data_IF_217377104357
#
_entry.id   IF_217377104357
#
_cell.length_a   1.000
_cell.length_b   1.000
_cell.length_c   1.000
_cell.angle_alpha   90.00
_cell.angle_beta   90.00
_cell.angle_gamma   90.00
#
_symmetry.space_group_name_H-M   'P 1'
#
loop_
_entity.id
_entity.type
_entity.pdbx_description
1 polymer ?
#
# COMPACT_ATOMS: atom_id res chain seq x y z
N UNK A 1 14.74 8.17 10.36
CA UNK A 1 13.76 7.04 9.91
C UNK A 1 14.57 6.54 8.80
N UNK A 2 14.74 4.95 9.16
CA UNK A 2 15.34 4.24 7.99
C UNK A 2 14.14 4.23 6.62
N UNK A 3 14.30 4.46 5.41
CA UNK A 3 13.61 4.24 4.62
C UNK A 3 13.55 3.13 4.19
N UNK A 4 12.44 2.49 4.59
CA UNK A 4 12.12 0.92 3.75
C UNK A 4 11.82 1.50 2.28
N UNK A 5 12.25 0.29 1.48
CA UNK A 5 12.08 -0.08 0.09
C UNK A 5 11.40 -1.30 -0.34
N UNK A 6 9.85 -0.75 -0.93
CA UNK A 6 9.17 -2.26 -0.90
C UNK A 6 9.58 -2.00 -2.73
N UNK A 7 8.94 -3.43 -3.24
CA UNK A 7 9.05 -3.90 -4.38
C UNK A 7 7.84 -3.20 -5.35
N UNK A 8 7.99 -2.84 -6.53
CA UNK A 8 6.80 -2.58 -7.47
C UNK A 8 5.51 -3.91 -7.12
N UNK A 9 5.46 -5.05 -7.33
CA UNK A 9 4.96 -5.69 -7.06
C UNK A 9 4.07 -6.36 -5.80
N UNK A 10 4.88 -5.52 -4.62
CA UNK A 10 4.58 -5.67 -3.27
C UNK A 10 3.39 -4.11 -3.00
N UNK A 11 3.96 -2.89 -3.70
CA UNK A 11 3.35 -1.99 -3.68
C UNK A 11 1.84 -2.17 -4.60
N UNK A 12 2.08 -2.96 -5.40
CA UNK A 12 0.58 -2.78 -6.43
C UNK A 12 -0.13 -4.02 -5.86
N UNK A 13 -0.11 -5.11 -5.09
CA UNK A 13 -0.77 -5.84 -4.42
C UNK A 13 -1.71 -5.11 -2.52
N UNK A 14 -1.16 -4.44 -2.47
CA UNK A 14 -1.10 -3.12 -1.34
C UNK A 14 -2.05 -2.57 -1.79
N UNK A 15 -1.82 -2.11 -3.06
CA UNK A 15 -2.86 -0.91 -3.79
C UNK A 15 -4.09 -1.21 -4.47
N UNK A 16 -3.77 -2.89 -4.49
CA UNK A 16 -5.33 -3.60 -5.18
C UNK A 16 -6.13 -3.69 -4.42
N UNK A 17 -5.68 -4.17 -2.88
CA UNK A 17 -6.47 -4.34 -1.75
C UNK A 17 -6.79 -3.35 -1.07
N UNK A 18 -6.21 -2.41 -1.43
CA UNK A 18 -7.08 -0.81 -0.87
C UNK A 18 -7.74 -0.55 -1.87
N UNK A 19 -7.83 -0.82 -3.14
CA UNK A 19 -8.55 0.21 -4.63
C UNK A 19 -10.01 -0.69 -4.59
N UNK A 20 -9.63 -1.86 -3.74
CA UNK A 20 -11.37 -2.85 -3.78
C UNK A 20 -11.75 -3.07 -2.55
N UNK A 21 -11.33 -2.23 -1.72
CA UNK A 21 -11.80 -2.47 -0.34
C UNK A 21 -11.75 -3.40 0.70
N UNK A 22 -10.81 -4.35 0.52
CA UNK A 22 -10.46 -5.69 0.82
C UNK A 22 -9.42 -5.04 2.16
N UNK A 23 -10.39 -4.71 3.35
CA UNK A 23 -9.69 -4.38 4.25
C UNK A 23 -9.08 -5.65 5.34
N UNK A 24 -9.40 -6.39 5.31
CA UNK A 24 -8.75 -7.56 6.20
C UNK A 24 -7.50 -8.37 5.31
N UNK A 25 -7.92 -8.20 3.77
CA UNK A 25 -6.57 -8.64 3.15
C UNK A 25 -5.22 -7.74 2.92
N UNK A 26 -5.43 -6.11 2.84
CA UNK A 26 -4.27 -4.97 3.62
C UNK A 26 -3.63 -5.27 4.61
N UNK A 27 -4.75 -5.46 5.51
CA UNK A 27 -4.13 -5.54 7.29
C UNK A 27 -3.39 -6.76 7.21
N UNK A 28 -3.74 -7.88 6.84
CA UNK A 28 -2.99 -9.16 6.93
C UNK A 28 -1.46 -9.25 6.00
N UNK A 29 -1.48 -8.44 5.07
CA UNK A 29 -0.53 -8.43 4.13
C UNK A 29 0.47 -6.92 4.42
N UNK A 30 0.04 -6.02 5.32
CA UNK A 30 0.39 -4.79 6.45
C UNK A 30 1.23 -5.54 7.28
N UNK A 31 0.75 -6.48 8.00
CA UNK A 31 1.19 -6.95 9.05
C UNK A 31 2.35 -7.65 8.81
N UNK A 32 2.03 -8.60 7.78
CA UNK A 32 3.41 -9.45 7.38
C UNK A 32 4.30 -9.13 6.88
N UNK A 33 4.41 -7.64 6.43
CA UNK A 33 5.67 -6.79 5.78
C UNK A 33 5.90 -6.60 7.07
N UNK A 34 5.39 -5.94 7.71
CA UNK A 34 5.85 -4.92 9.30
C UNK A 34 6.90 -6.12 10.03
N UNK A 35 6.09 -7.43 10.13
CA UNK A 35 7.26 -8.53 10.40
C UNK A 35 8.46 -9.07 9.79
N UNK A 36 8.28 -8.98 8.34
CA UNK A 36 9.29 -9.45 7.76
C UNK A 36 10.60 -8.37 8.02
N UNK A 37 10.07 -7.35 7.41
CA UNK A 37 11.30 -6.16 7.34
C UNK A 37 11.84 -5.22 8.96
N UNK A 38 10.62 -6.03 9.95
CA UNK A 38 11.06 -5.67 11.63
C UNK A 38 10.73 -4.26 11.66
N UNK A 39 9.58 -3.53 11.07
CA UNK A 39 9.25 -2.42 10.81
C UNK A 39 8.17 -1.76 11.50
N UNK A 40 7.36 -0.90 12.28
CA UNK A 40 5.87 -0.68 12.34
C UNK A 40 5.00 -0.40 10.90
N UNK A 41 4.22 -0.94 11.17
CA UNK A 41 3.03 -1.11 9.56
C UNK A 41 2.87 0.76 9.55
N UNK A 42 3.26 1.60 10.21
CA UNK A 42 3.17 3.09 9.83
C UNK A 42 4.08 3.36 8.46
N UNK A 43 5.10 2.48 8.76
CA UNK A 43 6.88 2.87 7.59
C UNK A 43 5.82 1.90 6.05
N UNK A 44 5.55 0.80 6.44
CA UNK A 44 5.16 0.55 5.17
C UNK A 44 3.89 0.56 4.52
N UNK A 45 2.92 1.68 5.14
CA UNK A 45 1.96 2.45 4.76
C UNK A 45 2.54 3.53 4.23
N UNK A 46 3.99 4.34 4.85
CA UNK A 46 4.37 5.42 4.31
C UNK A 46 5.43 4.97 2.92
N UNK A 47 5.49 3.60 2.70
CA UNK A 47 6.46 3.45 1.82
C UNK A 47 5.78 3.30 0.41
N UNK A 48 4.31 2.52 0.94
CA UNK A 48 3.63 2.47 -0.50
C UNK A 48 3.11 3.88 -1.38
N UNK A 49 4.37 4.21 -2.30
CA UNK A 49 3.25 4.35 -3.08
C UNK A 49 3.86 4.25 -4.06
N UNK A 50 2.44 4.33 -5.16
CA UNK A 50 2.42 3.95 -6.60
C UNK A 50 3.60 5.07 -8.04
N UNK A 51 4.71 4.27 -7.54
CA UNK A 51 5.75 4.64 -8.13
C UNK A 51 5.48 4.11 -9.83
N UNK A 52 4.84 3.40 -10.35
CA UNK A 52 4.74 3.09 -11.63
C UNK A 52 5.04 3.85 -12.48
N UNK A 53 5.71 3.67 -13.84
CA UNK A 53 5.12 4.68 -15.14
C UNK A 53 4.05 5.23 -15.38
N UNK A 54 3.53 6.40 -15.86
CA UNK A 54 2.35 6.69 -15.69
C UNK A 54 1.37 5.64 -16.93
N UNK A 55 2.53 5.27 -18.28
CA UNK A 55 2.04 4.52 -19.02
C UNK A 55 1.79 3.16 -18.72
N UNK A 56 2.12 2.74 -17.83
CA UNK A 56 2.08 1.23 -16.99
C UNK A 56 0.65 2.18 -16.05
N UNK A 57 0.22 2.75 -15.87
CA UNK A 57 -1.31 2.82 -15.09
C UNK A 57 -0.81 3.28 -13.77
N UNK A 58 0.90 4.06 -13.22
CA UNK A 58 0.83 4.47 -12.30
C UNK A 58 0.41 5.70 -12.14
N UNK A 59 0.25 6.52 -10.66
CA UNK A 59 -0.14 7.75 -10.26
C UNK A 59 0.25 8.49 -9.52
N UNK A 60 1.29 8.11 -8.54
CA UNK A 60 2.18 8.76 -7.71
C UNK A 60 1.45 8.72 -6.50
N UNK A 61 0.49 8.21 -6.38
CA UNK A 61 -0.46 8.49 -4.97
C UNK A 61 0.26 7.65 -4.04
N UNK A 62 -0.12 7.83 -2.76
CA UNK A 62 0.40 7.02 -1.80
C UNK A 62 -0.93 6.18 -1.60
N UNK A 63 -0.85 5.19 -0.77
CA UNK A 63 -1.51 4.14 -0.60
C UNK A 63 -3.15 4.19 -0.07
N UNK A 64 -3.11 5.27 0.20
CA UNK A 64 -4.79 5.81 1.30
C UNK A 64 -4.92 6.54 0.39
N UNK A 65 -4.51 7.14 -0.90
CA UNK A 65 -5.70 7.87 -1.76
C UNK A 65 -6.55 6.89 -2.41
N UNK A 66 -6.36 5.38 -2.43
CA UNK A 66 -7.17 4.61 -3.39
C UNK A 66 -8.61 4.52 -2.62
N UNK A 67 -8.38 3.87 -1.66
CA UNK A 67 -9.64 3.52 -0.56
C UNK A 67 -10.47 4.80 -0.27
N UNK A 68 -9.98 6.13 -0.47
CA UNK A 68 -10.33 6.99 -0.25
C UNK A 68 -11.09 7.65 -1.71
N UNK A 69 -10.49 7.85 -2.66
CA UNK A 69 -10.94 7.84 -3.82
C UNK A 69 -11.95 6.86 -4.41
N UNK A 70 -12.20 5.33 -3.53
CA UNK A 70 -13.22 4.25 -3.80
C UNK A 70 -14.52 4.37 -3.09
N UNK A 71 -14.53 5.11 -2.46
CA UNK A 71 -15.24 4.87 -1.58
C UNK A 71 -15.76 4.04 -0.09
N UNK A 72 -13.80 3.38 0.04
CA UNK A 72 -13.87 2.61 1.18
C UNK A 72 -13.36 3.64 1.99
N UNK A 73 -14.30 3.83 2.92
CA UNK A 73 -13.94 4.88 4.10
C UNK A 73 -13.92 4.09 5.56
N UNK A 74 -14.03 3.03 5.57
CA UNK A 74 -13.80 2.15 6.98
C UNK A 74 -15.41 2.20 7.08
N UNK A 75 -16.37 0.50 7.21
CA UNK A 75 -17.54 0.01 7.40
C UNK A 75 -16.68 -0.93 8.04
#
# INVERSE_FOLDING_TARGET
>A
MSAITLTPDTIDDLIYSARVGDLPALKEDLESLSAQLNCPVSAVVAAAIDSAPEEEGGSGSCLLHFPAANGNLGT
#
